data_IF_712371528908
#
_entry.id   IF_712371528908
#
_cell.length_a   1.000
_cell.length_b   1.000
_cell.length_c   1.000
_cell.angle_alpha   90.00
_cell.angle_beta   90.00
_cell.angle_gamma   90.00
#
_symmetry.space_group_name_H-M   'P 1'
#
loop_
_entity.id
_entity.type
_entity.pdbx_description
1 polymer ?
#
# COMPACT_ATOMS: atom_id res chain seq x y z
N UNK A 1 3.41 7.46 22.43
CA UNK A 1 1.98 7.25 21.39
C UNK A 1 1.58 8.78 20.54
N UNK A 2 1.85 9.91 21.19
CA UNK A 2 1.50 11.20 20.34
C UNK A 2 2.52 11.24 19.04
N UNK A 3 4.21 10.74 19.58
CA UNK A 3 4.99 10.89 18.18
C UNK A 3 5.01 9.80 17.08
N UNK A 4 4.65 9.01 17.74
CA UNK A 4 4.38 7.57 16.81
C UNK A 4 3.21 7.88 15.78
N UNK A 5 2.11 8.67 16.28
CA UNK A 5 1.17 8.78 15.26
C UNK A 5 1.52 10.25 14.62
N UNK A 6 1.97 10.67 14.59
CA UNK A 6 2.93 11.98 13.69
C UNK A 6 3.55 11.70 12.80
N UNK A 7 4.28 10.89 13.34
CA UNK A 7 4.97 9.37 12.04
C UNK A 7 4.38 9.12 11.11
N UNK A 8 3.48 8.35 11.66
CA UNK A 8 2.66 7.44 10.82
C UNK A 8 1.83 8.32 9.55
N UNK A 9 1.31 9.45 10.29
CA UNK A 9 0.29 10.25 9.71
C UNK A 9 1.40 10.90 8.33
N UNK A 10 2.64 11.16 8.53
CA UNK A 10 4.07 12.17 7.85
C UNK A 10 3.92 10.90 6.95
N UNK A 11 4.21 9.23 7.13
CA UNK A 11 4.18 8.45 6.30
C UNK A 11 3.24 8.26 5.14
N UNK A 12 1.77 8.18 5.71
CA UNK A 12 0.90 8.08 4.77
C UNK A 12 0.54 9.39 3.54
N UNK A 13 0.89 10.38 4.39
CA UNK A 13 1.13 11.64 3.33
C UNK A 13 2.15 11.57 2.00
N UNK A 14 3.18 11.27 2.83
CA UNK A 14 4.49 10.76 1.41
C UNK A 14 3.67 9.58 0.64
N UNK A 15 3.28 8.59 1.34
CA UNK A 15 2.80 7.21 0.39
C UNK A 15 1.81 7.99 -0.64
N UNK A 16 0.71 8.91 -0.35
CA UNK A 16 -0.63 9.40 -1.39
C UNK A 16 0.33 10.42 -2.39
N UNK A 17 1.17 11.15 -1.83
CA UNK A 17 2.08 12.22 -3.02
C UNK A 17 2.73 10.76 -3.94
N UNK A 18 3.83 10.10 -3.66
CA UNK A 18 4.30 9.36 -3.98
C UNK A 18 3.14 8.02 -5.53
N UNK A 19 1.96 7.74 -4.87
CA UNK A 19 1.00 7.07 -5.47
C UNK A 19 0.52 7.91 -6.71
N UNK A 20 0.27 9.14 -6.38
CA UNK A 20 -0.59 9.81 -7.14
C UNK A 20 0.28 10.95 -8.27
N UNK A 21 1.80 10.41 -7.76
CA UNK A 21 2.87 11.03 -8.82
C UNK A 21 3.28 10.14 -9.72
N UNK A 22 3.44 8.61 -9.35
CA UNK A 22 3.72 7.66 -9.86
C UNK A 22 2.77 7.02 -10.92
N UNK A 23 1.23 7.61 -10.58
CA UNK A 23 0.38 6.84 -11.23
C UNK A 23 0.13 7.75 -12.70
N UNK A 24 0.61 8.92 -12.35
CA UNK A 24 0.54 9.43 -14.17
C UNK A 24 2.00 9.41 -14.77
N UNK A 25 3.00 8.80 -14.08
CA UNK A 25 4.38 8.60 -14.94
C UNK A 25 3.85 7.65 -15.49
N UNK A 26 3.84 6.15 -15.16
CA UNK A 26 3.62 4.90 -15.54
C UNK A 26 2.34 4.96 -16.64
N UNK A 27 2.93 3.68 -17.67
CA UNK A 27 2.49 3.54 -18.59
C UNK A 27 1.19 2.45 -18.93
N UNK A 28 1.71 1.69 -18.03
CA UNK A 28 -0.08 0.40 -17.93
C UNK A 28 -0.78 0.84 -17.16
N UNK A 29 -1.88 0.54 -18.14
CA UNK A 29 -3.26 1.11 -17.19
C UNK A 29 -3.62 0.67 -15.70
N UNK A 30 -3.31 -0.62 -16.07
CA UNK A 30 -3.60 -1.63 -14.49
C UNK A 30 -2.11 -1.22 -13.40
N UNK A 31 -1.16 -0.48 -13.58
CA UNK A 31 -0.52 0.08 -12.58
C UNK A 31 -0.60 1.05 -12.04
N UNK A 32 -1.21 2.02 -12.98
CA UNK A 32 -2.41 3.39 -12.90
C UNK A 32 -3.56 3.25 -11.83
N UNK A 33 -4.09 2.12 -12.50
CA UNK A 33 -5.03 1.79 -11.41
C UNK A 33 -5.02 1.69 -9.98
N UNK A 34 -4.05 0.50 -10.29
CA UNK A 34 -3.28 0.11 -8.86
C UNK A 34 -2.86 1.31 -8.15
N UNK A 35 -1.85 2.37 -8.27
CA UNK A 35 -1.31 3.20 -7.77
C UNK A 35 -2.36 4.59 -7.85
N UNK A 36 -4.09 4.46 -7.99
CA UNK A 36 -4.54 5.45 -7.48
C UNK A 36 -5.57 4.73 -6.75
N UNK A 37 -5.63 3.85 -6.51
CA UNK A 37 -6.49 2.87 -5.29
C UNK A 37 -5.28 2.94 -4.05
N UNK A 38 -4.09 2.59 -4.43
CA UNK A 38 -2.82 2.53 -3.20
C UNK A 38 -3.41 4.47 -2.73
N UNK A 39 -3.00 5.24 -3.50
CA UNK A 39 -3.30 6.90 -2.97
C UNK A 39 -4.66 6.81 -2.13
N UNK A 40 -5.58 6.67 -2.85
CA UNK A 40 -6.98 6.53 -1.95
C UNK A 40 -6.91 5.95 -0.78
N UNK A 41 -6.52 5.14 -0.51
CA UNK A 41 -6.35 4.40 0.50
C UNK A 41 -5.40 4.93 1.63
N UNK A 42 -4.21 5.53 1.26
CA UNK A 42 -3.30 5.93 2.25
C UNK A 42 -3.64 7.56 2.47
N UNK A 43 -5.22 8.15 1.89
CA UNK A 43 -5.89 9.33 2.09
C UNK A 43 -6.86 9.32 2.51
N UNK A 44 -7.40 7.87 3.19
CA UNK A 44 -8.35 7.56 4.28
C UNK A 44 -7.30 6.87 5.39
N UNK A 45 -6.34 6.28 5.77
CA UNK A 45 -5.75 5.94 6.23
C UNK A 45 -5.01 7.72 7.07
N UNK A 46 -4.30 8.61 6.27
CA UNK A 46 -4.35 9.74 6.96
C UNK A 46 -5.71 10.56 7.70
N UNK A 47 -6.61 10.60 6.98
CA UNK A 47 -7.77 11.11 7.86
C UNK A 47 -8.29 10.41 9.19
N UNK A 48 -7.93 9.06 8.89
CA UNK A 48 -8.37 8.37 10.31
C UNK A 48 -7.29 8.59 11.15
N UNK A 49 -5.90 8.60 10.93
CA UNK A 49 -4.77 9.04 11.84
C UNK A 49 -5.26 10.70 12.82
N UNK A 50 -5.72 11.00 11.89
CA UNK A 50 -6.05 13.16 12.21
C UNK A 50 -7.05 13.00 13.13
N UNK A 51 -8.12 12.09 12.99
CA UNK A 51 -9.28 11.47 14.01
C UNK A 51 -8.42 10.74 15.13
N UNK A 52 -7.83 9.97 15.33
CA UNK A 52 -7.46 9.54 16.44
C UNK A 52 -6.63 10.00 16.90
N UNK A 53 -5.70 11.34 16.66
CA UNK A 53 -5.15 12.26 17.04
C UNK A 53 -5.89 13.28 18.06
N UNK A 54 -6.35 13.58 17.47
CA UNK A 54 -7.59 14.45 17.44
C UNK A 54 -8.47 13.89 18.91
N UNK A 55 -8.79 12.97 18.85
CA UNK A 55 -9.99 12.34 19.88
C UNK A 55 -9.28 11.95 21.25
N UNK A 56 -7.94 11.41 21.23
CA UNK A 56 -6.60 11.49 22.11
C UNK A 56 -6.35 12.58 22.69
N UNK A 57 -6.08 14.05 22.23
CA UNK A 57 -5.89 14.97 22.66
C UNK A 57 -7.00 15.73 23.63
N UNK A 58 -8.60 15.48 23.26
CA UNK A 58 -9.85 15.79 23.88
C UNK A 58 -10.03 14.57 24.37
N UNK A 59 -9.49 13.70 25.15
CA UNK A 59 -9.55 12.68 26.30
C UNK A 59 -10.82 11.36 25.55
N UNK A 60 -11.07 11.80 24.45
CA UNK A 60 -12.50 11.04 24.04
C UNK A 60 -12.33 9.45 23.88
N UNK A 61 -13.45 9.06 23.75
CA UNK A 61 -13.19 7.25 23.61
C UNK A 61 -12.52 7.36 22.08
N UNK A 62 -12.18 6.04 21.66
CA UNK A 62 -10.91 5.98 20.37
C UNK A 62 -11.71 4.88 19.57
N UNK A 63 -12.04 5.83 18.41
CA UNK A 63 -12.69 4.93 17.54
C UNK A 63 -12.34 3.99 17.37
N UNK A 64 -13.03 2.69 16.84
CA UNK A 64 -12.35 1.45 16.41
C UNK A 64 -11.79 1.29 15.31
N UNK A 65 -10.74 0.79 15.66
CA UNK A 65 -9.41 0.53 14.64
C UNK A 65 -9.71 -0.13 13.60
N UNK A 66 -9.96 0.65 12.18
CA UNK A 66 -10.46 0.27 10.92
C UNK A 66 -9.97 -1.02 10.11
N UNK A 67 -10.36 -1.97 10.27
CA UNK A 67 -9.61 -3.44 9.17
C UNK A 67 -9.19 -2.92 7.83
N UNK A 68 -8.59 -3.13 7.41
CA UNK A 68 -8.72 -3.29 5.70
C UNK A 68 -8.43 -4.27 5.49
N UNK A 69 -9.41 -4.15 4.12
CA UNK A 69 -10.26 -4.94 3.40
C UNK A 69 -9.90 -4.87 1.48
N UNK A 70 -8.87 -6.70 1.38
CA UNK A 70 -8.74 -5.66 -0.13
C UNK A 70 -9.39 -6.95 -1.13
N UNK A 71 -10.88 -7.18 -0.44
CA UNK A 71 -11.34 -8.02 -1.05
C UNK A 71 -11.89 -7.01 -2.67
N UNK A 72 -11.90 -5.63 -2.38
CA UNK A 72 -13.32 -4.70 -3.35
C UNK A 72 -11.57 -4.58 -4.26
N UNK A 73 -10.72 -4.50 -4.21
CA UNK A 73 -9.73 -4.47 -4.82
C UNK A 73 -9.30 -5.78 -5.84
N UNK A 74 -9.99 -7.05 -5.11
CA UNK A 74 -9.68 -8.17 -6.09
C UNK A 74 -10.46 -8.41 -7.06
N UNK A 75 -11.60 -8.07 -7.14
CA UNK A 75 -12.79 -7.61 -7.62
C UNK A 75 -12.91 -7.19 -8.79
N UNK A 76 -12.29 -5.95 -8.60
CA UNK A 76 -11.74 -4.87 -9.86
C UNK A 76 -10.76 -5.30 -10.67
N UNK A 77 -9.85 -5.60 -9.99
CA UNK A 77 -8.57 -6.00 -10.56
C UNK A 77 -9.44 -7.45 -11.42
N UNK A 78 -9.85 -8.74 -11.29
CA UNK A 78 -10.07 -9.65 -12.30
C UNK A 78 -10.52 -9.04 -13.58
N UNK A 79 -11.29 -7.94 -13.37
CA UNK A 79 -12.11 -7.52 -14.48
C UNK A 79 -10.59 -6.47 -15.71
N UNK A 80 -9.48 -6.39 -15.35
CA UNK A 80 -9.02 -5.52 -15.78
C UNK A 80 -7.49 -6.33 -16.72
N UNK A 81 -7.67 -7.34 -16.17
CA UNK A 81 -6.25 -8.59 -16.90
C UNK A 81 -5.97 -8.15 -18.14
N UNK A 82 -6.65 -7.68 -18.98
CA UNK A 82 -6.40 -7.23 -20.32
C UNK A 82 -5.82 -5.47 -20.74
N UNK A 83 -4.48 -5.75 -20.53
CA UNK A 83 -4.16 -3.96 -20.40
C UNK A 83 -2.89 -4.37 -21.91
N UNK A 84 -3.51 -3.79 -22.98
CA UNK A 84 -2.24 -3.94 -23.88
C UNK A 84 -1.43 -2.57 -23.77
N UNK A 85 -0.36 -3.39 -23.33
CA UNK A 85 0.86 -2.39 -22.97
C UNK A 85 2.18 -2.99 -23.40
N UNK A 86 2.96 -2.43 -23.81
CA UNK A 86 3.95 -2.74 -24.73
C UNK A 86 5.44 -3.45 -23.56
N UNK A 87 6.01 -4.21 -24.02
CA UNK A 87 6.89 -4.85 -23.11
C UNK A 87 7.77 -3.89 -22.37
N UNK A 88 8.50 -3.37 -23.72
CA UNK A 88 9.47 -2.03 -22.78
C UNK A 88 8.88 -1.30 -21.84
N UNK A 89 7.56 -0.53 -22.11
CA UNK A 89 7.01 -0.13 -21.32
C UNK A 89 6.63 -0.89 -19.58
N UNK A 90 6.41 -2.20 -19.80
CA UNK A 90 6.10 -3.02 -18.38
C UNK A 90 7.38 -3.14 -18.22
N UNK A 91 8.81 -3.40 -18.34
CA UNK A 91 9.69 -3.62 -17.84
C UNK A 91 9.90 -2.10 -17.06
N UNK A 92 9.85 -0.77 -17.76
CA UNK A 92 10.13 0.59 -17.32
C UNK A 92 9.01 0.51 -15.88
N UNK A 93 7.55 0.09 -15.97
CA UNK A 93 6.80 0.39 -15.13
C UNK A 93 7.15 -0.94 -13.70
N UNK A 94 7.70 -1.84 -14.16
CA UNK A 94 8.26 -2.98 -13.21
C UNK A 94 8.70 -2.60 -12.24
N UNK A 95 10.22 -1.56 -12.55
CA UNK A 95 11.09 -1.02 -11.65
C UNK A 95 10.47 0.08 -11.07
N UNK A 96 9.28 0.64 -11.36
CA UNK A 96 8.80 1.61 -10.22
C UNK A 96 7.54 1.06 -9.30
N UNK A 97 6.90 -0.29 -9.53
CA UNK A 97 6.38 -1.36 -8.87
C UNK A 97 7.66 -1.82 -7.73
N UNK A 98 8.33 -2.17 -7.92
CA UNK A 98 9.65 -2.76 -7.84
C UNK A 98 10.25 -1.58 -5.93
N UNK A 99 10.36 -0.55 -6.28
CA UNK A 99 10.64 0.62 -5.62
C UNK A 99 9.41 0.97 -4.80
N UNK A 100 8.04 1.03 -5.18
CA UNK A 100 6.72 0.87 -4.21
C UNK A 100 6.79 -0.41 -3.39
N UNK A 101 7.18 -1.62 -3.68
CA UNK A 101 7.02 -2.65 -3.16
C UNK A 101 8.08 -2.54 -1.49
N UNK A 102 9.22 -2.05 -2.43
CA UNK A 102 10.20 -1.96 -1.09
C UNK A 102 9.87 -1.01 0.00
N UNK A 103 9.11 0.38 -0.17
CA UNK A 103 9.13 1.30 0.35
C UNK A 103 7.85 0.29 1.75
N UNK A 104 6.73 -0.25 0.74
CA UNK A 104 5.95 -0.50 1.79
C UNK A 104 6.00 -2.05 2.86
N UNK A 105 6.98 -2.74 2.28
CA UNK A 105 7.77 -3.27 3.35
C UNK A 105 9.07 -2.51 4.16
N UNK A 106 9.38 -1.90 4.14
CA UNK A 106 10.41 -1.41 4.91
C UNK A 106 9.28 -0.54 5.97
N UNK A 107 8.38 0.42 5.88
CA UNK A 107 6.88 0.49 6.91
C UNK A 107 6.59 -0.45 7.19
N UNK A 108 6.29 -1.40 6.58
CA UNK A 108 5.86 -3.04 7.48
C UNK A 108 6.55 -3.34 8.82
N UNK A 109 7.80 -3.46 7.89
CA UNK A 109 8.66 -3.91 8.97
C UNK A 109 9.19 -3.03 9.97
N UNK A 110 9.01 -1.61 9.55
CA UNK A 110 9.13 -0.74 10.99
C UNK A 110 7.97 -0.80 11.73
N UNK A 111 6.69 -0.78 11.56
CA UNK A 111 5.86 -0.80 12.35
C UNK A 111 5.68 -2.28 13.15
N UNK A 112 6.40 -3.23 12.39
CA UNK A 112 6.52 -4.82 13.41
C UNK A 112 7.95 -4.77 14.28
N UNK A 113 8.68 -3.75 14.37
CA UNK A 113 9.78 -3.71 14.94
C UNK A 113 9.70 -2.87 16.14
N UNK A 114 8.89 -1.81 15.79
CA UNK A 114 8.13 -1.15 16.87
C UNK A 114 7.15 -1.52 17.84
N UNK A 115 6.04 -2.27 17.35
CA UNK A 115 4.84 -2.68 17.96
C UNK A 115 5.90 -3.63 19.22
N UNK A 116 7.00 -4.35 18.42
CA UNK A 116 7.70 -5.32 19.35
C UNK A 116 8.50 -4.73 21.00
N UNK A 117 8.85 -3.85 20.57
CA UNK A 117 9.25 -2.69 21.81
C UNK A 117 8.51 -2.03 22.76
N UNK A 118 7.36 -2.04 21.92
CA UNK A 118 6.18 -0.99 22.90
C UNK A 118 5.87 -1.94 24.25
N UNK A 119 5.70 -1.12 25.24
CA UNK A 119 4.87 -1.48 26.21
C UNK A 119 3.90 -0.92 26.71
N UNK A 120 3.28 -0.10 26.56
CA UNK A 120 1.84 0.36 26.31
C UNK A 120 1.22 -0.39 25.07
N UNK A 121 0.03 -2.08 25.66
CA UNK A 121 -0.42 -2.37 25.10
C UNK A 121 -1.59 -1.58 24.21
N UNK A 122 -1.88 -0.73 24.40
CA UNK A 122 -2.74 0.59 23.18
C UNK A 122 -2.16 0.30 21.81
N UNK A 123 -0.94 1.53 22.00
CA UNK A 123 0.21 1.70 21.39
C UNK A 123 0.63 0.53 20.62
N UNK A 124 0.67 -0.58 21.16
CA UNK A 124 1.19 -1.77 20.57
C UNK A 124 0.18 -2.44 19.55
N UNK A 125 -1.00 -2.40 20.06
CA UNK A 125 -2.14 -2.68 19.18
C UNK A 125 -2.25 -1.70 17.45
N UNK A 126 -1.94 -0.30 17.95
CA UNK A 126 -2.08 0.43 16.82
C UNK A 126 -1.10 0.34 15.83
N UNK A 127 0.22 -0.19 16.58
CA UNK A 127 1.20 -0.04 15.69
C UNK A 127 1.12 -1.32 14.56
N UNK A 128 0.11 -2.53 14.93
CA UNK A 128 0.22 -3.82 14.46
C UNK A 128 -0.96 -3.22 13.40
N UNK A 129 -1.74 -2.34 13.81
CA UNK A 129 -2.82 -2.26 13.02
C UNK A 129 -1.70 -1.84 11.32
N UNK A 130 -1.23 -0.68 11.90
CA UNK A 130 -0.46 0.32 10.45
C UNK A 130 0.10 -0.91 10.21
N UNK A 131 0.91 -1.50 10.41
CA UNK A 131 1.40 -2.78 9.97
C UNK A 131 0.68 -3.84 9.10
N UNK A 132 -0.51 -4.46 9.88
CA UNK A 132 -1.00 -4.79 8.61
C UNK A 132 -1.73 -3.52 7.37
N UNK A 133 -1.63 -2.55 7.36
CA UNK A 133 -2.22 -1.68 6.31
C UNK A 133 -0.91 -2.15 5.05
N UNK A 134 0.61 -1.61 5.64
CA UNK A 134 1.32 -1.57 4.68
C UNK A 134 1.61 -2.78 3.88
N UNK A 135 1.56 -4.35 5.18
CA UNK A 135 1.31 -5.63 4.47
C UNK A 135 -0.18 -5.90 3.25
N UNK A 136 -0.84 -4.91 3.76
CA UNK A 136 -2.02 -4.87 2.29
C UNK A 136 -1.86 -4.69 1.39
N UNK A 137 -0.82 -3.13 1.53
CA UNK A 137 -0.41 -2.91 0.26
C UNK A 137 0.60 -3.21 -0.77
N UNK A 138 1.68 -3.74 0.09
CA UNK A 138 2.93 -4.68 -0.62
C UNK A 138 2.03 -6.18 -1.42
N UNK A 139 0.91 -6.68 -0.83
CA UNK A 139 0.23 -7.61 -1.52
C UNK A 139 -0.43 -7.18 -2.62
N UNK A 140 -0.88 -6.16 -3.01
CA UNK A 140 -1.37 -5.95 -3.76
C UNK A 140 -0.44 -5.17 -5.07
N UNK A 141 0.53 -4.85 -4.51
CA UNK A 141 1.68 -4.63 -5.65
C UNK A 141 2.30 -5.92 -6.17
N UNK A 142 2.65 -6.99 -4.67
CA UNK A 142 3.21 -8.34 -5.53
C UNK A 142 2.40 -9.13 -6.36
N UNK A 143 1.27 -8.72 -6.19
CA UNK A 143 0.08 -9.80 -7.00
C UNK A 143 0.32 -8.77 -8.96
N UNK A 144 0.14 -7.48 -8.54
CA UNK A 144 0.87 -6.93 -9.97
C UNK A 144 2.25 -7.25 -10.61
N UNK A 145 2.92 -7.24 -10.37
CA UNK A 145 4.39 -7.58 -10.48
C UNK A 145 4.39 -8.76 -10.90
N UNK A 146 3.50 -9.88 -9.88
CA UNK A 146 3.46 -11.25 -10.50
C UNK A 146 2.74 -11.31 -12.18
N UNK A 147 1.50 -10.92 -12.10
CA UNK A 147 0.78 -10.21 -13.61
C UNK A 147 1.95 -10.17 -14.73
N UNK A 148 1.95 -9.38 -14.14
CA UNK A 148 3.22 -8.82 -15.36
C UNK A 148 4.27 -9.57 -15.83
N UNK A 149 4.91 -9.99 -14.91
CA UNK A 149 6.07 -11.35 -15.46
C UNK A 149 5.52 -12.23 -16.17
N UNK A 150 4.01 -12.94 -15.79
CA UNK A 150 3.29 -13.94 -16.18
C UNK A 150 3.10 -13.18 -18.07
N UNK A 151 2.64 -13.00 -17.77
CA UNK A 151 2.10 -11.85 -19.28
C UNK A 151 3.18 -11.69 -19.79
N UNK A 152 4.29 -11.10 -19.90
CA UNK A 152 6.10 -11.38 -20.67
C UNK A 152 6.25 -12.60 -20.94
N UNK A 153 6.69 -13.70 -19.93
CA UNK A 153 6.95 -14.85 -20.37
C UNK A 153 6.14 -15.62 -21.00
N UNK A 154 4.56 -15.35 -20.98
CA UNK A 154 3.68 -15.73 -22.11
C UNK A 154 4.01 -15.38 -23.46
N UNK A 155 4.09 -14.09 -23.72
CA UNK A 155 4.78 -13.12 -25.03
C UNK A 155 6.15 -13.92 -25.37
N UNK A 156 7.23 -14.27 -24.67
CA UNK A 156 8.26 -14.88 -24.67
C UNK A 156 8.27 -16.38 -25.10
N UNK A 157 7.34 -17.09 -24.88
CA UNK A 157 7.09 -18.22 -25.27
C UNK A 157 7.48 -19.57 -24.46
N UNK A 158 7.80 -18.97 -23.41
CA UNK A 158 8.32 -19.76 -22.20
C UNK A 158 7.34 -20.01 -21.46
N UNK A 159 6.82 -21.64 -21.63
CA UNK A 159 6.28 -22.09 -20.92
C UNK A 159 6.56 -22.89 -19.55
N UNK A 160 5.60 -22.37 -18.37
CA UNK A 160 6.29 -23.26 -17.29
C UNK A 160 5.99 -24.80 -17.61
N UNK A 161 6.35 -25.75 -17.65
CA UNK A 161 5.82 -27.53 -17.81
C UNK A 161 5.34 -27.55 -16.24
#
# INVERSE_FOLDING_TARGET
>A
MYDVLKLAEQFEIEGFKFYRTKRDEVKNKSVADIFDYLAQMEKEHTEFIRRLRKSLEEGSEIESLPQQSTTYYKSRYEGQKISETSQEDDIADLSVLRMAYLIEKDFMEFYEKAAQKEIDERVKKLLLVLRDWEEGHKKIIEEEIKAIIERNNLELGFYPF
#
